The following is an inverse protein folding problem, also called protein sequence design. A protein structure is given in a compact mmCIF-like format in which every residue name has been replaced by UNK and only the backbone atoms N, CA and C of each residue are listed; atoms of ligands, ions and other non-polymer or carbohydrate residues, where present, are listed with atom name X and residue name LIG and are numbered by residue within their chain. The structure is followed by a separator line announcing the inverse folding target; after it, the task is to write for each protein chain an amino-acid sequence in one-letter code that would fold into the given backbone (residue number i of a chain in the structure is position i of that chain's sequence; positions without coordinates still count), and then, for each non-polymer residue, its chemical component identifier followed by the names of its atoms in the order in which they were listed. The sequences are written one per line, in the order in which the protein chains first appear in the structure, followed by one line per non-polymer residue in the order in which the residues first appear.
data_IF_734982133701
#
_entry.id   IF_734982133701
#
_cell.length_a   1.000
_cell.length_b   1.000
_cell.length_c   1.000
_cell.angle_alpha   90.00
_cell.angle_beta   90.00
_cell.angle_gamma   90.00
#
_symmetry.space_group_name_H-M   'P 1'
#
loop_
_entity.id
_entity.type
_entity.pdbx_description
1 polymer ?
#
# COMPACT_ATOMS: atom_id res chain seq x y z
N UNK A 1 -6.43 -0.45 4.66
CA UNK A 1 -5.90 -1.15 4.22
C UNK A 1 -4.47 -0.88 3.71
N UNK A 2 -4.12 0.55 4.27
CA UNK A 2 -2.31 1.20 3.55
C UNK A 2 -1.57 1.11 4.93
N UNK A 3 -2.01 0.67 5.77
CA UNK A 3 -0.98 1.27 7.25
C UNK A 3 0.37 0.42 6.71
N UNK A 4 0.30 -0.83 6.06
CA UNK A 4 1.49 -1.25 5.80
C UNK A 4 2.81 -0.52 4.79
N UNK A 5 1.80 0.05 3.83
CA UNK A 5 2.76 1.00 3.16
C UNK A 5 2.83 2.15 3.73
N UNK A 6 2.26 3.27 4.65
CA UNK A 6 2.82 4.36 5.68
C UNK A 6 3.70 3.74 6.62
N UNK A 7 3.80 2.26 7.01
CA UNK A 7 4.68 1.99 8.08
C UNK A 7 6.05 1.32 6.64
N UNK A 8 6.40 0.87 6.20
CA UNK A 8 7.28 1.06 5.10
C UNK A 8 7.98 2.24 4.79
N UNK A 9 7.39 3.25 4.10
CA UNK A 9 7.86 4.50 3.39
C UNK A 9 7.93 5.92 4.72
N UNK A 10 7.13 5.62 5.71
CA UNK A 10 6.91 6.76 7.18
C UNK A 10 6.94 5.99 8.26
N UNK A 11 7.38 4.63 8.66
CA UNK A 11 7.14 4.62 9.81
C UNK A 11 6.42 4.68 10.76
N UNK A 12 4.78 5.18 10.04
CA UNK A 12 3.48 5.56 11.08
C UNK A 12 2.57 4.53 10.73
N UNK A 13 1.70 4.37 11.62
CA UNK A 13 0.58 3.28 11.29
C UNK A 13 1.10 2.06 11.37
N UNK A 14 2.40 1.41 11.94
CA UNK A 14 3.17 0.38 12.03
C UNK A 14 2.11 -0.61 13.36
N UNK A 15 1.87 -1.83 12.89
CA UNK A 15 1.09 -2.97 13.81
C UNK A 15 2.80 -3.49 14.55
N UNK A 16 2.62 -4.06 15.19
CA UNK A 16 3.78 -5.47 16.06
C UNK A 16 4.86 -5.65 15.08
N UNK A 17 4.66 -5.68 13.78
CA UNK A 17 6.13 -6.03 13.27
C UNK A 17 6.37 -3.95 12.11
N UNK A 18 7.62 -3.28 13.08
CA UNK A 18 8.39 -2.25 12.69
C UNK A 18 9.46 -2.29 11.95
N UNK A 19 9.36 -2.33 10.87
CA UNK A 19 10.74 -2.37 10.09
C UNK A 19 11.83 -1.49 10.78
N UNK A 20 13.40 -1.37 10.83
CA UNK A 20 14.98 -1.16 11.42
C UNK A 20 14.71 0.18 10.67
N UNK A 21 13.82 0.15 9.64
CA UNK A 21 14.21 1.72 8.74
C UNK A 21 13.07 1.65 8.12
N UNK A 22 12.78 3.12 7.70
CA UNK A 22 12.23 3.10 6.55
C UNK A 22 12.52 3.50 5.16
N UNK A 23 11.40 3.00 3.91
CA UNK A 23 11.68 2.75 3.04
C UNK A 23 10.78 3.74 1.85
N UNK A 24 11.13 5.01 1.67
CA UNK A 24 10.30 6.12 0.73
C UNK A 24 10.54 5.46 -0.52
N UNK A 25 11.69 5.29 -1.50
CA UNK A 25 11.78 4.62 -2.89
C UNK A 25 10.70 3.60 -2.92
N UNK A 26 9.74 3.14 -2.22
CA UNK A 26 9.30 1.77 -2.09
C UNK A 26 8.05 2.18 -3.20
N UNK A 27 8.60 0.77 -4.25
CA UNK A 27 7.90 0.94 -5.65
C UNK A 27 6.00 0.90 -5.71
N UNK A 28 5.56 0.25 -4.85
CA UNK A 28 4.70 0.66 -4.83
C UNK A 28 3.76 -1.10 -3.77
N UNK A 29 2.32 -1.72 -4.68
CA UNK A 29 1.91 -2.64 -4.17
C UNK A 29 1.27 -3.49 -5.40
N UNK A 30 1.42 -4.39 -5.22
CA UNK A 30 0.99 -5.91 -6.50
C UNK A 30 -0.59 -6.80 -5.80
N UNK A 31 -1.22 -6.76 -6.48
CA UNK A 31 -2.26 -7.49 -6.21
C UNK A 31 -2.71 -8.91 -7.60
N UNK A 32 -2.97 -9.54 -6.76
CA UNK A 32 -3.74 -10.78 -7.99
C UNK A 32 -5.21 -11.14 -7.83
N UNK A 33 -5.97 -10.58 -8.90
CA UNK A 33 -5.81 -9.95 -10.11
C UNK A 33 -6.69 -9.23 -10.12
N UNK A 34 -6.60 -8.43 -11.41
CA UNK A 34 -7.07 -7.58 -12.47
C UNK A 34 -8.52 -8.20 -12.42
N UNK A 35 -8.73 -9.09 -12.84
CA UNK A 35 -10.31 -9.73 -12.81
C UNK A 35 -10.92 -9.69 -11.35
N UNK A 36 -10.37 -9.90 -10.28
CA UNK A 36 -10.70 -9.91 -8.92
C UNK A 36 -11.12 -8.58 -8.76
N UNK A 37 -10.51 -7.63 -9.05
CA UNK A 37 -10.37 -6.00 -8.91
C UNK A 37 -11.52 -5.62 -9.42
N UNK A 38 -11.89 -5.91 -10.38
CA UNK A 38 -12.77 -5.49 -11.63
C UNK A 38 -14.08 -6.11 -10.99
N UNK A 39 -14.35 -7.47 -10.64
CA UNK A 39 -15.51 -7.72 -10.09
C UNK A 39 -15.82 -7.23 -8.96
N UNK A 40 -15.17 -6.86 -8.26
CA UNK A 40 -15.29 -5.98 -7.34
C UNK A 40 -15.47 -4.78 -7.02
N UNK A 41 -15.52 -4.11 -8.82
CA UNK A 41 -16.01 -3.21 -8.61
C UNK A 41 -14.64 -1.86 -8.59
N UNK A 42 -13.41 -2.48 -8.45
CA UNK A 42 -12.26 -2.24 -8.61
C UNK A 42 -11.75 -1.44 -6.77
N UNK A 43 -12.46 -1.42 -6.11
CA UNK A 43 -12.22 -0.74 -4.70
C UNK A 43 -10.89 -1.34 -4.09
N UNK A 44 -10.35 -2.20 -4.40
CA UNK A 44 -8.80 -2.45 -4.27
C UNK A 44 -7.65 -1.48 -5.00
N UNK A 45 -7.89 -1.31 -6.42
CA UNK A 45 -7.15 -0.35 -6.98
C UNK A 45 -7.22 1.07 -6.65
N UNK A 46 -8.51 1.85 -6.52
CA UNK A 46 -8.90 2.46 -6.20
C UNK A 46 -8.57 3.33 -4.86
N UNK A 47 -8.73 2.52 -3.63
CA UNK A 47 -8.13 2.49 -2.27
C UNK A 47 -6.59 2.91 -1.92
N UNK A 48 -5.36 1.66 -3.09
CA UNK A 48 -4.25 1.54 -3.31
C UNK A 48 -3.59 2.66 -3.89
N UNK A 49 -4.36 2.41 -4.97
CA UNK A 49 -3.45 3.44 -6.21
C UNK A 49 -3.06 5.06 -5.98
N UNK A 50 -4.13 5.54 -5.57
CA UNK A 50 -4.47 7.04 -4.85
C UNK A 50 -2.84 6.97 -4.17
N UNK A 51 -2.99 5.64 -2.91
CA UNK A 51 -1.84 6.01 -1.83
C UNK A 51 -0.19 5.71 -2.38
N UNK A 52 -0.38 4.43 -3.11
CA UNK A 52 1.02 4.61 -4.08
C UNK A 52 1.60 5.48 -4.95
N UNK A 53 0.57 6.06 -5.34
CA UNK A 53 1.27 7.55 -6.25
C UNK A 53 1.78 8.75 -5.52
N UNK A 54 1.07 8.67 -4.24
CA UNK A 54 1.17 9.80 -3.15
C UNK A 54 2.62 9.17 -1.91
N UNK A 55 2.73 8.37 -2.59
CA UNK A 55 4.49 7.97 -1.41
C UNK A 55 4.85 9.20 -1.36
N UNK A 56 5.69 9.59 -0.32
CA UNK A 56 7.01 10.90 -0.28
C UNK A 56 7.82 10.44 -1.18
#
# INVERSE_FOLDING_TARGET
MNNALDCLTKGSGCGSSKPPRTYPDLRGAMTWSTNWDATDGNAWSSAVGPHVHGLP
#
